data_IF_857974894681
#
_entry.id   IF_857974894681
#
_cell.length_a   1.000
_cell.length_b   1.000
_cell.length_c   1.000
_cell.angle_alpha   90.00
_cell.angle_beta   90.00
_cell.angle_gamma   90.00
#
_symmetry.space_group_name_H-M   'P 1'
#
loop_
_entity.id
_entity.type
_entity.pdbx_description
1 polymer ?
#
# COMPACT_ATOMS: atom_id res chain seq x y z
N UNK A 1 14.84 -75.48 28.83
CA UNK A 1 16.14 -75.03 29.28
C UNK A 1 15.95 -73.36 28.93
N UNK A 2 16.09 -72.26 29.97
CA UNK A 2 16.56 -71.29 29.75
C UNK A 2 15.06 -70.06 29.58
N UNK A 3 14.79 -68.76 30.66
CA UNK A 3 14.21 -67.93 30.32
C UNK A 3 14.53 -66.55 30.35
N UNK A 4 13.77 -65.50 29.38
CA UNK A 4 14.29 -64.17 30.01
C UNK A 4 14.16 -64.07 28.20
N UNK A 5 13.36 -61.93 27.96
CA UNK A 5 12.75 -61.61 28.78
C UNK A 5 11.60 -60.50 27.85
N UNK A 6 10.52 -59.74 28.51
CA UNK A 6 9.67 -58.80 27.64
C UNK A 6 10.34 -57.73 26.99
N UNK A 7 9.66 -57.35 25.94
CA UNK A 7 9.37 -55.55 25.39
C UNK A 7 8.36 -56.05 24.62
N UNK A 8 7.35 -55.19 25.64
CA UNK A 8 6.78 -54.07 24.64
C UNK A 8 6.06 -53.59 23.31
N UNK A 9 4.78 -53.40 23.10
CA UNK A 9 3.85 -52.79 23.11
C UNK A 9 4.18 -51.86 22.09
N UNK A 10 2.91 -51.59 21.18
CA UNK A 10 2.79 -50.55 19.92
C UNK A 10 3.16 -50.98 18.74
N UNK A 11 2.11 -51.67 17.90
CA UNK A 11 1.91 -50.85 17.05
C UNK A 11 1.55 -49.75 16.31
N UNK A 12 2.63 -49.70 15.80
CA UNK A 12 2.89 -48.02 14.90
C UNK A 12 2.21 -47.65 13.70
N UNK A 13 0.68 -46.96 14.03
CA UNK A 13 0.13 -46.49 13.21
C UNK A 13 1.30 -45.46 12.24
N UNK A 14 1.42 -45.23 11.46
CA UNK A 14 2.41 -44.47 10.14
C UNK A 14 1.72 -43.64 9.89
N UNK A 15 2.21 -42.56 11.10
CA UNK A 15 1.03 -41.19 10.93
C UNK A 15 2.13 -40.47 9.76
N UNK A 16 1.33 -40.32 8.22
CA UNK A 16 1.80 -39.39 7.27
C UNK A 16 1.57 -38.12 7.63
N UNK A 17 2.45 -37.67 8.72
CA UNK A 17 2.31 -36.02 8.96
C UNK A 17 2.97 -35.92 7.56
N UNK A 18 2.54 -35.17 6.21
CA UNK A 18 2.86 -34.22 5.72
C UNK A 18 3.48 -33.03 6.22
N UNK A 19 4.54 -32.68 7.00
CA UNK A 19 5.36 -31.48 7.81
C UNK A 19 5.42 -30.71 5.77
N UNK A 20 4.50 -30.19 6.07
CA UNK A 20 4.59 -29.06 4.89
C UNK A 20 5.85 -28.11 5.70
N UNK A 21 6.64 -28.62 5.20
CA UNK A 21 7.77 -27.77 5.10
C UNK A 21 7.94 -26.30 4.35
N UNK A 22 7.58 -24.74 4.69
CA UNK A 22 7.54 -24.18 3.42
C UNK A 22 9.08 -23.93 2.75
N UNK A 23 8.56 -24.33 1.48
CA UNK A 23 9.89 -24.44 0.38
C UNK A 23 10.46 -22.91 0.78
N UNK A 24 11.05 -22.59 1.52
CA UNK A 24 11.48 -20.85 1.17
C UNK A 24 12.16 -20.64 -0.09
N UNK A 25 11.19 -19.92 -0.75
CA UNK A 25 11.43 -19.59 -1.78
C UNK A 25 12.84 -19.05 -2.41
N UNK A 26 13.95 -19.05 -3.31
CA UNK A 26 14.96 -19.06 -3.63
C UNK A 26 14.76 -17.31 -4.16
N UNK A 27 15.41 -16.27 -2.76
CA UNK A 27 15.85 -15.24 -3.32
C UNK A 27 16.41 -14.60 -4.76
N UNK A 28 17.03 -15.53 -4.82
CA UNK A 28 18.16 -15.20 -6.66
C UNK A 28 17.12 -15.68 -7.46
N UNK A 29 15.61 -16.44 -7.72
CA UNK A 29 15.49 -17.02 -7.93
C UNK A 29 14.27 -15.95 -8.37
N UNK A 30 14.00 -15.68 -7.13
CA UNK A 30 12.82 -14.15 -7.06
C UNK A 30 13.22 -13.00 -7.56
N UNK A 31 14.83 -12.64 -7.19
CA UNK A 31 15.40 -11.21 -8.44
C UNK A 31 15.33 -11.68 -9.43
N UNK A 32 15.65 -12.88 -10.14
CA UNK A 32 15.86 -12.91 -11.60
C UNK A 32 14.34 -12.76 -12.20
N UNK A 33 13.27 -13.43 -11.69
CA UNK A 33 11.56 -13.39 -11.57
C UNK A 33 11.48 -11.56 -12.12
N UNK A 34 11.71 -10.56 -10.58
CA UNK A 34 11.21 -9.57 -10.92
C UNK A 34 12.47 -8.60 -11.83
N UNK A 35 14.09 -9.35 -11.95
CA UNK A 35 14.81 -8.72 -13.10
C UNK A 35 14.13 -8.68 -14.28
N UNK A 36 13.75 -10.07 -14.64
CA UNK A 36 12.92 -10.37 -16.21
C UNK A 36 12.12 -9.20 -16.35
N UNK A 37 10.87 -9.36 -15.52
CA UNK A 37 9.43 -9.03 -15.58
C UNK A 37 9.67 -7.54 -15.75
N UNK A 38 10.90 -6.69 -15.33
CA UNK A 38 10.72 -5.33 -15.23
C UNK A 38 11.36 -5.24 -16.42
N UNK A 39 12.35 -5.92 -17.41
CA UNK A 39 12.76 -5.60 -18.76
C UNK A 39 11.77 -6.00 -19.54
N UNK A 40 10.96 -7.33 -19.12
CA UNK A 40 9.56 -7.37 -20.23
C UNK A 40 8.59 -6.01 -19.99
N UNK A 41 8.37 -5.45 -18.79
CA UNK A 41 7.68 -4.29 -18.91
C UNK A 41 8.30 -3.22 -19.56
N UNK A 42 9.55 -3.38 -19.46
CA UNK A 42 10.46 -2.23 -20.03
C UNK A 42 9.52 -1.84 -21.62
N UNK A 43 9.97 -3.20 -22.11
CA UNK A 43 9.61 -3.93 -23.67
C UNK A 43 8.32 -3.73 -24.19
N UNK A 44 7.35 -4.18 -22.97
CA UNK A 44 6.08 -3.73 -23.50
C UNK A 44 5.53 -2.50 -23.86
N UNK A 45 5.87 -1.66 -22.55
CA UNK A 45 5.70 -0.27 -22.24
C UNK A 45 6.21 0.30 -23.93
N UNK A 46 6.81 -0.15 -24.89
CA UNK A 46 7.36 0.31 -25.81
C UNK A 46 6.51 -0.11 -27.04
N UNK A 47 5.58 -1.33 -27.29
CA UNK A 47 4.49 -1.77 -27.90
C UNK A 47 3.21 -1.62 -27.82
N UNK A 48 3.13 -0.96 -27.07
CA UNK A 48 1.80 -0.46 -26.98
C UNK A 48 1.12 1.29 -27.17
N UNK A 49 0.80 1.09 -28.62
CA UNK A 49 0.31 2.10 -28.82
C UNK A 49 -1.41 2.60 -28.96
N UNK A 50 -1.44 3.47 -27.92
CA UNK A 50 -2.07 4.85 -27.81
C UNK A 50 -1.83 5.40 -26.90
N UNK A 51 -1.79 7.11 -27.23
CA UNK A 51 -1.01 8.36 -27.11
C UNK A 51 0.07 7.72 -26.12
N UNK A 52 1.26 7.38 -26.49
CA UNK A 52 2.56 7.71 -25.68
C UNK A 52 2.61 9.30 -24.93
N UNK A 53 2.03 9.42 -23.78
CA UNK A 53 2.81 10.61 -23.16
C UNK A 53 4.03 9.76 -22.71
N UNK A 54 4.98 10.13 -23.39
CA UNK A 54 6.36 10.12 -22.73
C UNK A 54 6.46 10.68 -21.29
N UNK A 55 7.05 9.97 -20.75
CA UNK A 55 7.69 10.35 -19.30
C UNK A 55 8.48 11.88 -19.27
N UNK A 56 8.49 13.09 -18.69
CA UNK A 56 9.39 14.28 -19.19
C UNK A 56 10.01 14.19 -17.80
N UNK A 57 11.46 14.59 -17.78
CA UNK A 57 11.95 15.20 -16.66
C UNK A 57 10.97 16.87 -16.14
N UNK A 58 11.07 16.97 -15.37
CA UNK A 58 10.47 17.97 -14.89
C UNK A 58 11.06 19.08 -15.03
N UNK A 59 10.97 20.77 -15.20
CA UNK A 59 11.88 22.21 -15.59
C UNK A 59 10.96 22.83 -14.21
N UNK A 60 10.21 22.86 -13.82
CA UNK A 60 9.83 23.67 -13.01
C UNK A 60 10.43 23.18 -11.10
N UNK A 61 9.91 21.87 -11.10
CA UNK A 61 10.36 20.96 -9.58
C UNK A 61 11.17 19.90 -9.59
N UNK A 62 11.53 19.03 -8.76
CA UNK A 62 12.47 18.45 -8.47
C UNK A 62 11.29 17.20 -9.34
N UNK A 63 10.44 16.67 -8.60
CA UNK A 63 9.84 15.38 -9.15
C UNK A 63 8.34 16.24 -9.77
N UNK A 64 8.50 15.09 -10.48
CA UNK A 64 6.96 15.04 -11.31
C UNK A 64 6.59 13.37 -11.42
N UNK A 65 4.63 13.18 -11.00
CA UNK A 65 5.16 11.68 -11.46
C UNK A 65 3.52 11.91 -12.56
N UNK A 66 3.51 10.55 -13.43
CA UNK A 66 3.09 11.00 -14.46
C UNK A 66 2.97 12.05 -15.03
N UNK A 67 4.15 12.95 -15.68
CA UNK A 67 4.12 13.98 -16.04
C UNK A 67 3.22 15.59 -15.41
N UNK A 68 2.64 14.74 -14.13
CA UNK A 68 1.85 15.90 -13.23
C UNK A 68 3.05 16.44 -12.12
N UNK A 69 3.12 17.91 -11.85
CA UNK A 69 3.62 18.77 -10.71
C UNK A 69 3.11 18.89 -10.02
N UNK A 70 3.87 19.41 -8.90
CA UNK A 70 2.95 20.51 -7.96
C UNK A 70 2.74 21.91 -8.66
N UNK A 71 1.79 22.45 -7.69
CA UNK A 71 1.01 23.85 -8.74
C UNK A 71 0.15 23.73 -9.79
N UNK A 72 0.84 22.72 -10.55
CA UNK A 72 0.00 22.74 -11.79
C UNK A 72 -1.80 22.79 -11.48
N UNK A 73 -1.83 23.58 -12.42
CA UNK A 73 -3.65 23.40 -12.42
C UNK A 73 -4.75 22.21 -12.32
N UNK A 74 -5.60 22.06 -12.08
CA UNK A 74 -6.76 21.18 -12.01
C UNK A 74 -7.09 20.68 -13.63
N UNK A 75 -6.96 21.93 -14.63
CA UNK A 75 -7.68 21.58 -16.00
C UNK A 75 -6.35 21.08 -16.85
N UNK A 76 -5.20 21.70 -16.42
CA UNK A 76 -4.10 20.95 -16.77
C UNK A 76 -4.22 19.44 -16.81
N UNK A 77 -3.95 19.26 -15.40
CA UNK A 77 -4.11 17.30 -14.80
C UNK A 77 -4.81 17.13 -15.84
N UNK A 78 -6.28 17.69 -15.88
CA UNK A 78 -7.76 16.56 -16.28
C UNK A 78 -7.44 16.84 -17.84
N UNK A 79 -7.18 17.91 -18.93
CA UNK A 79 -6.49 17.81 -20.12
C UNK A 79 -5.45 16.30 -20.50
N UNK A 80 -4.69 16.28 -19.33
CA UNK A 80 -3.54 15.30 -19.65
C UNK A 80 -3.81 13.70 -19.52
N UNK A 81 -4.78 13.59 -17.62
CA UNK A 81 -5.28 12.23 -17.26
C UNK A 81 -6.32 12.11 -17.62
N UNK A 82 -7.50 12.99 -17.96
CA UNK A 82 -8.79 12.32 -18.21
C UNK A 82 -9.53 13.16 -17.02
N UNK A 83 -10.80 12.23 -17.23
CA UNK A 83 -11.60 12.67 -15.47
C UNK A 83 -11.35 11.60 -14.39
N UNK A 84 -11.19 12.23 -12.96
CA UNK A 84 -10.77 11.26 -12.17
C UNK A 84 -11.69 9.98 -12.17
N UNK A 85 -10.96 9.01 -11.95
CA UNK A 85 -11.99 7.39 -11.86
C UNK A 85 -12.36 7.08 -10.43
N UNK A 86 -11.54 7.73 -9.32
CA UNK A 86 -12.61 8.15 -8.05
C UNK A 86 -11.97 9.56 -7.57
N UNK A 87 -13.06 9.71 -6.67
CA UNK A 87 -12.86 11.02 -5.72
C UNK A 87 -12.53 10.54 -4.09
N UNK A 88 -11.97 10.81 -2.98
CA UNK A 88 -12.04 9.94 -2.26
C UNK A 88 -11.55 11.52 -0.91
N UNK A 89 -11.97 11.34 0.13
CA UNK A 89 -11.75 12.80 1.39
C UNK A 89 -10.46 11.90 1.86
N UNK A 90 -9.58 12.70 2.19
CA UNK A 90 -8.06 12.94 2.78
C UNK A 90 -7.91 13.54 4.30
N UNK A 91 -7.09 13.29 4.73
CA UNK A 91 -6.74 13.39 6.11
C UNK A 91 -6.19 15.02 6.89
N UNK A 92 -6.10 15.58 5.52
CA UNK A 92 -5.87 17.33 5.36
C UNK A 92 -7.30 17.93 5.15
N UNK A 93 -8.68 16.99 5.04
CA UNK A 93 -9.84 17.88 5.24
C UNK A 93 -9.70 18.13 3.34
N UNK A 94 -8.88 17.97 3.01
CA UNK A 94 -9.23 17.85 0.94
C UNK A 94 -9.53 17.17 0.41
N UNK A 95 -9.55 16.45 -0.59
CA UNK A 95 -9.57 15.47 -1.46
C UNK A 95 -8.66 14.80 -1.93
N UNK A 96 -8.48 13.60 -2.44
CA UNK A 96 -7.92 13.11 -3.35
C UNK A 96 -8.44 12.54 -4.58
N UNK A 97 -8.07 12.58 -5.66
CA UNK A 97 -8.62 12.50 -7.35
C UNK A 97 -7.84 11.12 -8.19
N UNK A 98 -8.20 9.80 -8.16
CA UNK A 98 -7.60 8.97 -8.62
C UNK A 98 -7.72 8.97 -9.92
N UNK A 99 -6.65 8.77 -10.53
CA UNK A 99 -6.92 8.61 -11.94
C UNK A 99 -5.35 7.50 -12.18
N UNK A 100 -6.21 6.81 -13.51
CA UNK A 100 -5.28 5.65 -14.41
C UNK A 100 -5.76 4.87 -15.42
N UNK A 101 -5.27 4.94 -16.31
CA UNK A 101 -5.54 3.99 -17.85
C UNK A 101 -5.95 2.27 -17.36
N UNK A 102 -6.67 1.96 -18.34
CA UNK A 102 -7.23 1.07 -18.76
C UNK A 102 -7.36 0.39 -16.69
N UNK A 103 -6.92 -1.36 -16.61
CA UNK A 103 -6.80 -1.57 -15.92
C UNK A 103 -5.68 -0.96 -14.40
N UNK A 104 -5.75 0.06 -13.96
CA UNK A 104 -4.78 0.68 -12.99
C UNK A 104 -3.31 0.84 -13.63
N UNK A 105 -3.49 0.86 -14.73
CA UNK A 105 -1.58 1.61 -15.44
C UNK A 105 -1.25 2.59 -15.62
N UNK A 106 -0.29 3.92 -14.64
CA UNK A 106 0.15 4.68 -14.52
C UNK A 106 -0.66 5.43 -14.03
N UNK A 107 -1.31 4.62 -12.62
CA UNK A 107 -2.28 5.30 -11.04
C UNK A 107 -1.21 6.17 -10.70
N UNK A 108 -2.01 7.59 -10.40
CA UNK A 108 -1.51 8.78 -9.59
C UNK A 108 -3.00 9.17 -8.54
N UNK A 109 -2.25 9.59 -7.58
CA UNK A 109 -3.87 10.31 -6.49
C UNK A 109 -3.38 11.62 -6.53
N UNK A 110 -3.91 12.64 -7.07
CA UNK A 110 -3.97 13.79 -7.13
C UNK A 110 -4.60 14.49 -6.20
N UNK A 111 -3.82 15.50 -4.98
CA UNK A 111 -4.96 16.37 -4.13
C UNK A 111 -4.93 17.94 -4.31
N UNK A 112 -5.84 18.55 -4.79
CA UNK A 112 -5.53 20.09 -4.59
C UNK A 112 -6.40 20.97 -3.75
N UNK A 113 -6.34 22.18 -3.68
CA UNK A 113 -5.80 23.39 -2.99
C UNK A 113 -6.71 24.70 -4.10
N UNK A 114 -7.56 24.77 -3.69
CA UNK A 114 -8.10 25.99 -4.98
C UNK A 114 -8.18 24.99 -6.37
N UNK A 115 -7.54 25.88 -7.41
CA UNK A 115 -7.52 25.03 -8.40
C UNK A 115 -5.83 24.33 -9.06
N UNK A 116 -5.47 24.24 -7.83
CA UNK A 116 -3.99 24.03 -8.01
C UNK A 116 -3.14 22.70 -7.20
N UNK A 117 -2.38 21.69 -7.85
CA UNK A 117 -1.88 20.87 -7.06
C UNK A 117 -1.26 20.76 -6.09
N UNK A 118 -1.51 20.32 -4.76
CA UNK A 118 -1.18 20.52 -3.22
C UNK A 118 -0.36 19.26 -2.62
N UNK A 119 -1.03 18.08 -3.55
CA UNK A 119 -0.43 16.88 -3.23
C UNK A 119 -0.50 15.56 -4.26
N UNK A 120 0.54 15.27 -4.08
CA UNK A 120 0.80 13.60 -4.89
C UNK A 120 0.78 12.73 -4.82
N UNK A 121 0.70 11.48 -5.00
CA UNK A 121 1.24 9.97 -4.63
C UNK A 121 1.34 9.74 -6.42
N UNK A 122 2.02 8.39 -6.35
CA UNK A 122 1.94 6.94 -6.72
C UNK A 122 3.06 6.07 -6.18
N UNK A 123 2.51 4.49 -6.86
CA UNK A 123 3.66 3.46 -6.36
C UNK A 123 3.75 3.01 -7.88
N UNK A 124 3.49 3.51 -8.97
CA UNK A 124 4.04 3.41 -10.33
C UNK A 124 5.26 3.73 -10.63
N UNK A 125 5.86 2.63 -11.82
CA UNK A 125 6.97 3.48 -12.29
C UNK A 125 6.54 4.52 -13.53
N UNK A 126 6.27 5.80 -12.77
CA UNK A 126 6.09 6.77 -13.47
C UNK A 126 6.60 8.14 -13.11
N UNK A 127 7.66 7.91 -11.56
CA UNK A 127 8.32 9.26 -11.08
C UNK A 127 9.08 9.50 -12.09
N UNK A 128 9.31 10.62 -12.72
CA UNK A 128 10.82 11.49 -13.32
C UNK A 128 11.21 12.71 -11.87
N UNK A 129 12.70 12.79 -12.46
CA UNK A 129 12.73 13.53 -11.56
C UNK A 129 14.61 14.71 -12.21
N UNK A 130 14.75 15.93 -11.87
CA UNK A 130 16.12 16.11 -12.02
C UNK A 130 17.05 15.63 -11.42
N UNK A 131 16.99 15.54 -9.95
CA UNK A 131 17.96 14.51 -9.41
C UNK A 131 18.08 13.09 -9.98
N UNK A 132 17.42 12.87 -10.71
CA UNK A 132 17.45 11.26 -11.56
C UNK A 132 16.93 10.23 -10.18
N UNK A 133 16.69 10.57 -8.87
CA UNK A 133 15.47 9.61 -8.84
C UNK A 133 14.52 9.06 -9.35
N UNK A 134 14.27 7.90 -9.67
CA UNK A 134 13.33 7.23 -9.91
C UNK A 134 12.64 6.07 -9.35
N UNK A 135 11.98 5.32 -9.49
CA UNK A 135 11.74 3.63 -9.26
C UNK A 135 12.72 3.00 -9.74
N UNK A 136 13.10 2.20 -8.18
CA UNK A 136 13.94 1.03 -8.06
C UNK A 136 15.58 1.92 -8.10
N UNK A 137 15.61 3.36 -7.40
CA UNK A 137 16.70 4.63 -6.97
C UNK A 137 17.18 3.67 -5.74
N UNK A 138 18.10 3.54 -5.23
CA UNK A 138 18.56 2.99 -4.26
C UNK A 138 18.80 3.66 -3.15
N UNK A 139 18.08 3.55 -1.94
CA UNK A 139 17.94 4.13 -1.08
C UNK A 139 19.15 5.64 -0.75
N UNK A 140 20.69 4.88 -0.40
CA UNK A 140 21.45 5.58 -0.33
C UNK A 140 21.87 6.83 -1.68
N UNK A 141 21.75 6.32 -2.89
CA UNK A 141 22.05 7.11 -3.64
C UNK A 141 20.74 8.18 -3.88
N UNK A 142 19.49 8.09 -3.21
CA UNK A 142 18.18 9.36 -2.89
C UNK A 142 19.20 10.23 -1.80
N UNK A 143 19.97 9.35 -0.58
CA UNK A 143 20.18 10.42 -0.09
C UNK A 143 21.18 11.32 0.13
N UNK A 144 22.21 10.46 -1.01
CA UNK A 144 23.44 11.23 -1.63
C UNK A 144 23.10 12.47 -2.61
N UNK A 145 21.70 12.17 -3.06
CA UNK A 145 21.08 13.60 -4.01
C UNK A 145 20.39 14.37 -3.95
N UNK A 146 19.53 13.83 -2.18
CA UNK A 146 18.33 14.59 -1.88
C UNK A 146 19.19 15.14 -0.39
N UNK A 147 20.14 14.83 -0.02
CA UNK A 147 20.45 15.24 1.26
C UNK A 147 19.89 14.43 2.62
N UNK A 148 20.02 14.98 3.21
CA UNK A 148 19.72 14.29 4.36
C UNK A 148 17.99 13.95 4.79
N UNK A 149 17.50 13.25 5.33
CA UNK A 149 16.01 13.26 5.49
C UNK A 149 15.54 13.91 6.96
N UNK A 150 14.77 14.48 6.95
CA UNK A 150 13.72 15.05 8.13
C UNK A 150 14.09 13.75 9.02
N UNK A 151 13.73 14.26 10.49
CA UNK A 151 13.65 13.53 11.55
C UNK A 151 12.39 13.14 12.12
N UNK A 152 12.11 15.31 12.26
CA UNK A 152 10.75 15.50 12.41
C UNK A 152 9.95 16.17 11.85
N UNK A 153 8.65 16.07 12.07
CA UNK A 153 7.75 17.30 11.31
C UNK A 153 6.84 18.31 12.59
N UNK A 154 7.01 19.28 12.49
CA UNK A 154 6.13 20.49 13.46
C UNK A 154 5.28 20.28 12.79
N UNK A 155 4.11 19.93 13.85
CA UNK A 155 2.41 20.27 13.35
C UNK A 155 2.01 21.02 14.63
N UNK A 156 1.85 22.28 14.59
CA UNK A 156 1.40 23.30 15.20
C UNK A 156 2.02 23.28 16.54
N UNK A 157 1.70 22.60 17.45
CA UNK A 157 2.44 22.53 19.10
C UNK A 157 2.99 21.37 18.85
N UNK A 158 2.62 20.14 18.04
CA UNK A 158 3.81 18.62 18.20
C UNK A 158 4.94 18.86 17.36
N UNK A 159 5.73 17.95 17.60
CA UNK A 159 6.76 17.88 17.14
C UNK A 159 6.70 16.02 16.85
N UNK A 160 6.25 15.50 15.47
CA UNK A 160 6.08 14.06 15.27
C UNK A 160 6.95 13.97 14.65
N UNK A 161 7.92 12.67 15.48
CA UNK A 161 8.88 11.91 15.20
C UNK A 161 8.47 11.10 13.72
N UNK A 162 9.16 11.17 12.28
CA UNK A 162 8.96 10.33 11.32
C UNK A 162 10.17 9.69 11.06
N UNK A 163 11.14 9.43 11.72
CA UNK A 163 12.15 8.58 11.37
C UNK A 163 11.61 7.08 11.17
N UNK A 164 12.01 6.25 9.70
CA UNK A 164 11.72 5.18 9.75
C UNK A 164 12.70 4.58 9.11
N UNK A 165 13.04 3.74 8.62
CA UNK A 165 13.72 1.90 7.95
C UNK A 165 13.02 2.02 6.31
N UNK A 166 12.10 2.26 6.16
CA UNK A 166 10.90 2.20 4.73
C UNK A 166 10.45 2.94 4.08
N UNK A 167 10.72 4.61 4.40
CA UNK A 167 10.60 5.28 4.00
C UNK A 167 11.60 6.38 4.62
N UNK A 168 11.62 7.35 3.74
CA UNK A 168 12.31 9.17 4.27
C UNK A 168 11.84 10.19 3.42
N UNK A 169 11.74 11.51 4.32
CA UNK A 169 10.80 13.08 3.98
C UNK A 169 11.81 13.80 3.74
N UNK A 170 12.19 14.28 2.81
CA UNK A 170 12.67 15.37 2.17
C UNK A 170 11.87 16.89 2.34
N UNK A 171 12.54 17.90 2.62
CA UNK A 171 11.76 19.30 2.37
C UNK A 171 12.43 19.82 1.70
N UNK A 172 11.99 20.53 0.89
CA UNK A 172 12.68 21.49 -0.77
C UNK A 172 11.46 22.45 -1.15
N UNK A 173 11.48 23.50 -1.11
CA UNK A 173 10.95 24.34 -2.44
C UNK A 173 9.29 24.43 -1.43
N UNK A 174 9.15 24.42 -0.07
CA UNK A 174 7.78 24.24 0.37
C UNK A 174 7.22 23.26 0.49
N UNK A 175 7.67 21.71 -0.11
CA UNK A 175 7.10 20.27 -0.64
C UNK A 175 8.06 19.75 0.16
N UNK A 176 6.68 19.09 1.57
CA UNK A 176 7.48 17.80 1.82
C UNK A 176 7.45 16.61 0.45
N UNK A 177 8.58 15.62 0.39
CA UNK A 177 8.98 14.49 -0.67
C UNK A 177 9.20 13.20 0.34
N UNK A 178 7.97 12.47 0.09
CA UNK A 178 7.98 11.35 1.46
C UNK A 178 8.89 9.96 0.26
N UNK A 179 9.73 9.16 0.28
CA UNK A 179 10.12 8.24 -0.79
C UNK A 179 10.31 7.10 0.32
N UNK A 180 9.45 5.82 -0.54
CA UNK A 180 8.85 4.71 -0.06
C UNK A 180 10.34 3.59 -0.46
N UNK A 181 10.41 3.03 0.30
CA UNK A 181 11.56 1.77 -0.28
C UNK A 181 11.16 0.30 -0.05
N UNK A 182 11.53 -0.53 -0.86
CA UNK A 182 10.80 -2.28 -0.50
C UNK A 182 12.77 -2.38 -0.24
N UNK A 183 12.42 -2.79 1.85
CA UNK A 183 13.75 -3.16 2.49
C UNK A 183 13.82 -4.53 1.99
N UNK A 184 12.68 -5.34 1.12
CA UNK A 184 13.34 -6.72 0.88
C UNK A 184 13.83 -6.97 -0.50
N UNK A 185 14.28 -5.82 -1.27
CA UNK A 185 14.74 -6.12 -2.64
C UNK A 185 15.19 -4.35 -2.96
N UNK A 186 16.91 -4.52 -2.46
CA UNK A 186 18.18 -3.63 -2.21
C UNK A 186 17.93 -1.70 -1.54
N UNK A 187 16.53 -1.50 -1.00
CA UNK A 187 16.33 -0.44 -0.70
C UNK A 187 15.51 0.40 -2.07
N UNK A 188 15.28 -0.16 -2.88
CA UNK A 188 14.92 0.18 -4.66
C UNK A 188 13.55 1.41 -3.72
N UNK A 189 13.89 2.37 -4.18
CA UNK A 189 12.41 3.45 -4.67
C UNK A 189 11.20 2.30 -5.06
N UNK A 190 9.82 2.60 -4.37
CA UNK A 190 8.85 1.90 -4.98
C UNK A 190 7.59 3.27 -5.41
N UNK A 191 7.47 4.13 -4.35
CA UNK A 191 6.71 4.90 -4.37
C UNK A 191 6.83 6.69 -3.93
N UNK A 192 6.69 7.50 -4.60
CA UNK A 192 6.47 8.82 -3.75
C UNK A 192 5.49 9.48 -3.66
N UNK A 193 5.35 9.90 -2.50
CA UNK A 193 4.26 10.70 -1.87
C UNK A 193 5.02 12.39 -1.75
N UNK A 194 4.71 13.55 -2.45
CA UNK A 194 4.69 14.92 -2.78
C UNK A 194 3.51 15.66 -1.59
N UNK A 195 3.81 16.24 -0.49
CA UNK A 195 2.83 17.34 0.09
C UNK A 195 3.40 18.59 -0.25
N UNK A 196 2.52 19.82 -0.46
CA UNK A 196 3.10 20.68 -0.32
C UNK A 196 2.80 21.46 1.75
N UNK A 197 3.95 22.56 1.51
CA UNK A 197 3.21 23.45 3.12
C UNK A 197 2.06 23.76 3.50
N UNK A 198 1.76 23.96 2.62
CA UNK A 198 0.05 24.68 2.15
C UNK A 198 -1.19 23.83 3.20
N UNK A 199 -0.45 22.20 2.15
CA UNK A 199 -1.40 20.94 2.45
C UNK A 199 -1.13 20.82 4.06
N UNK A 200 -0.24 20.55 3.94
CA UNK A 200 0.64 19.57 5.41
C UNK A 200 0.29 20.50 7.14
N UNK A 201 0.03 22.24 6.69
CA UNK A 201 -0.20 23.07 7.48
C UNK A 201 -1.57 22.60 8.44
N UNK A 202 -2.94 22.34 7.51
CA UNK A 202 -4.47 22.25 7.53
C UNK A 202 -3.81 20.88 8.36
N UNK A 203 -3.40 20.02 8.46
CA UNK A 203 -3.26 18.47 9.72
C UNK A 203 -2.39 18.85 11.25
N UNK A 204 -3.27 19.63 11.85
CA UNK A 204 -2.42 20.47 12.79
C UNK A 204 -2.16 19.16 13.85
N UNK A 205 -2.60 17.77 13.84
CA UNK A 205 -2.07 16.98 14.60
C UNK A 205 -1.49 15.91 14.04
N UNK A 206 -1.11 13.91 14.43
CA UNK A 206 -0.69 13.45 13.53
C UNK A 206 -1.69 12.73 12.84
N UNK A 207 -2.80 12.79 12.84
CA UNK A 207 -4.17 11.88 12.38
C UNK A 207 -5.19 12.87 12.51
N UNK A 208 -5.81 12.54 11.22
CA UNK A 208 -7.03 13.59 10.41
C UNK A 208 -8.29 13.49 11.71
N UNK A 209 -9.43 14.13 11.57
CA UNK A 209 -10.47 13.97 12.36
C UNK A 209 -11.26 12.65 11.88
N UNK A 210 -11.69 12.12 12.67
CA UNK A 210 -12.33 10.63 12.25
C UNK A 210 -13.57 10.72 11.75
N UNK A 211 -14.41 10.57 10.30
CA UNK A 211 -15.75 10.65 10.44
C UNK A 211 -15.27 9.17 9.50
N UNK A 212 -17.27 8.73 9.09
CA UNK A 212 -17.29 7.55 8.44
C UNK A 212 -16.93 8.11 6.86
N UNK A 213 -17.09 8.98 6.51
CA UNK A 213 -16.32 9.27 5.24
C UNK A 213 -15.10 9.77 5.10
N UNK A 214 -14.27 9.24 6.27
CA UNK A 214 -12.65 9.51 6.25
C UNK A 214 -12.73 8.24 6.07
N UNK A 215 -13.44 6.99 6.96
CA UNK A 215 -13.46 5.71 7.34
C UNK A 215 -13.58 4.93 5.40
N UNK A 216 -14.24 5.14 5.08
CA UNK A 216 -14.52 4.74 3.90
C UNK A 216 -13.95 5.53 2.85
N UNK A 217 -13.22 6.51 3.01
CA UNK A 217 -12.67 6.90 2.00
C UNK A 217 -10.82 6.36 2.34
N UNK A 218 -10.56 6.02 3.59
CA UNK A 218 -9.33 5.16 3.43
C UNK A 218 -9.64 3.61 2.96
N UNK A 219 -10.82 3.10 3.31
CA UNK A 219 -10.99 1.78 2.61
C UNK A 219 -10.90 1.58 1.22
N UNK A 220 -11.57 2.96 0.18
CA UNK A 220 -10.99 2.69 -0.58
C UNK A 220 -10.05 3.69 -1.77
N UNK A 221 -9.44 3.71 -0.70
CA UNK A 221 -7.85 4.74 -1.19
C UNK A 221 -6.99 2.97 -0.52
N UNK A 222 -7.20 2.39 -0.11
CA UNK A 222 -6.05 1.07 -0.21
C UNK A 222 -6.79 0.45 -0.63
N UNK A 223 -7.84 -0.63 -1.42
CA UNK A 223 -8.26 -1.32 -2.42
C UNK A 223 -7.79 -0.76 -3.21
N UNK A 224 -7.92 0.48 -4.13
CA UNK A 224 -6.51 1.16 -5.43
C UNK A 224 -5.54 0.75 -4.96
N UNK A 225 -4.82 1.33 -4.19
CA UNK A 225 -3.34 0.76 -3.55
C UNK A 225 -2.70 0.08 -4.02
N UNK A 226 -3.82 -1.25 -3.38
CA UNK A 226 -3.76 -2.82 -3.82
C UNK A 226 -3.28 -3.40 -4.56
N UNK A 227 -4.59 -3.01 -5.53
CA UNK A 227 -4.75 -3.17 -7.09
C UNK A 227 -3.66 -2.26 -8.36
N UNK A 228 -3.42 -0.67 -7.92
CA UNK A 228 -2.12 -0.20 -8.62
C UNK A 228 -0.74 -1.41 -8.31
N UNK A 229 -0.51 -1.45 -6.73
CA UNK A 229 0.60 -2.91 -6.54
C UNK A 229 0.77 -3.83 -7.57
N UNK A 230 -0.84 -4.35 -7.11
CA UNK A 230 -0.85 -5.97 -8.01
C UNK A 230 -0.39 -5.42 -9.81
N UNK A 231 -0.75 -4.41 -10.18
CA UNK A 231 -0.54 -3.99 -11.33
C UNK A 231 0.99 -3.74 -12.16
N UNK A 232 1.69 -3.18 -11.46
CA UNK A 232 2.79 -2.82 -10.86
C UNK A 232 3.90 -4.45 -10.83
N UNK A 233 3.55 -4.79 -10.41
CA UNK A 233 3.76 -6.66 -10.31
C UNK A 233 3.43 -7.60 -11.77
N UNK A 234 2.26 -6.91 -12.32
CA UNK A 234 2.13 -7.63 -13.79
C UNK A 234 1.22 -8.79 -13.37
N UNK A 235 0.46 -8.61 -11.94
CA UNK A 235 -0.70 -9.09 -11.75
C UNK A 235 -2.23 -8.76 -12.38
N UNK A 236 -3.40 -9.58 -12.27
CA UNK A 236 -4.60 -9.21 -12.11
C UNK A 236 -5.26 -8.34 -11.00
N UNK A 237 -5.94 -7.33 -11.28
CA UNK A 237 -6.58 -6.29 -10.06
C UNK A 237 -7.73 -7.96 -9.73
N UNK A 238 -7.86 -7.12 -8.22
CA UNK A 238 -8.83 -7.83 -7.58
C UNK A 238 -10.08 -6.90 -7.66
N UNK A 239 -11.43 -7.57 -7.96
CA UNK A 239 -13.07 -6.87 -7.95
C UNK A 239 -13.37 -6.58 -6.35
N UNK A 240 -13.58 -5.44 -6.44
CA UNK A 240 -14.07 -4.92 -5.18
C UNK A 240 -15.38 -5.56 -4.49
N UNK A 241 -15.56 -6.33 -3.25
CA UNK A 241 -16.78 -6.80 -2.90
C UNK A 241 -16.65 -5.88 -1.68
N UNK A 242 -18.15 -5.46 -1.85
CA UNK A 242 -19.34 -4.65 -0.50
C UNK A 242 -19.05 -5.21 0.69
N UNK A 243 -19.88 -7.07 0.40
CA UNK A 243 -19.63 -7.72 1.66
C UNK A 243 -18.78 -7.73 2.50
N UNK A 244 -17.67 -8.14 1.56
CA UNK A 244 -16.20 -8.59 2.05
C UNK A 244 -15.75 -7.33 2.53
N UNK A 245 -16.20 -6.01 2.58
CA UNK A 245 -15.97 -4.57 3.16
C UNK A 245 -16.53 -4.39 4.19
N UNK A 246 -17.10 -5.03 4.60
CA UNK A 246 -18.35 -4.68 5.62
C UNK A 246 -17.64 -5.78 6.53
N UNK A 247 -17.69 -7.72 6.08
CA UNK A 247 -17.03 -7.98 7.58
C UNK A 247 -15.42 -7.13 7.47
N UNK A 248 -14.89 -6.94 6.45
CA UNK A 248 -13.59 -6.21 7.46
C UNK A 248 -13.82 -5.04 8.27
N UNK A 249 -15.14 -4.42 7.98
CA UNK A 249 -15.03 -3.02 8.63
C UNK A 249 -15.54 -3.55 9.91
N UNK A 250 -16.33 -4.65 10.02
CA UNK A 250 -16.60 -5.22 11.40
C UNK A 250 -15.67 -5.18 12.31
N UNK A 251 -14.62 -5.89 11.64
CA UNK A 251 -13.46 -6.67 12.65
C UNK A 251 -12.11 -5.25 12.90
N UNK A 252 -12.65 -4.14 11.94
CA UNK A 252 -11.92 -3.01 12.56
C UNK A 252 -12.59 -2.21 13.48
N UNK A 253 -14.01 -2.42 13.64
CA UNK A 253 -14.44 -1.77 14.72
C UNK A 253 -14.89 -2.80 15.84
N UNK A 254 -14.20 -3.81 15.87
CA UNK A 254 -14.53 -5.10 16.95
C UNK A 254 -12.80 -4.73 17.91
N UNK A 255 -12.06 -4.64 16.95
CA UNK A 255 -10.45 -4.26 17.51
C UNK A 255 -10.60 -2.90 18.11
N UNK A 256 -11.18 -2.06 17.61
CA UNK A 256 -11.24 -0.89 17.95
C UNK A 256 -12.08 -0.54 19.29
N UNK A 257 -13.35 -1.39 19.28
CA UNK A 257 -13.95 -1.47 20.71
C UNK A 257 -13.90 -1.67 21.91
N UNK A 258 -13.11 -2.87 21.24
CA UNK A 258 -12.23 -3.89 22.60
C UNK A 258 -11.10 -3.73 22.92
N UNK A 259 -10.15 -2.99 22.00
CA UNK A 259 -8.78 -2.54 21.97
C UNK A 259 -7.99 -3.73 22.11
N UNK A 260 -7.96 -4.58 21.53
CA UNK A 260 -6.82 -5.21 20.62
C UNK A 260 -6.37 -4.75 19.31
N UNK A 261 -5.52 -5.98 18.80
CA UNK A 261 -4.76 -6.14 17.20
C UNK A 261 -4.83 -7.21 16.89
N UNK A 262 -5.40 -8.21 16.40
CA UNK A 262 -5.32 -9.52 16.23
C UNK A 262 -6.29 -10.14 14.93
N UNK A 263 -5.77 -11.14 14.43
CA UNK A 263 -6.62 -12.09 13.24
C UNK A 263 -7.60 -12.72 13.93
N UNK A 264 -7.68 -12.97 14.91
CA UNK A 264 -8.66 -13.50 15.82
C UNK A 264 -9.53 -12.83 16.61
N UNK A 265 -10.76 -12.56 16.82
CA UNK A 265 -11.77 -11.86 17.80
C UNK A 265 -11.34 -12.33 18.70
N UNK A 266 -11.85 -11.39 19.91
CA UNK A 266 -12.13 -12.08 21.01
C UNK A 266 -12.96 -13.31 21.70
N UNK A 267 -14.13 -13.51 20.31
CA UNK A 267 -14.58 -14.93 20.86
C UNK A 267 -13.78 -15.88 20.64
N UNK A 268 -12.93 -15.57 19.81
CA UNK A 268 -12.01 -16.59 18.73
C UNK A 268 -12.32 -16.99 17.19
N UNK A 269 -13.19 -16.21 16.83
CA UNK A 269 -13.87 -16.16 15.66
C UNK A 269 -12.05 -15.93 14.54
N UNK A 270 -11.80 -16.80 13.56
CA UNK A 270 -10.76 -16.36 12.45
C UNK A 270 -11.37 -15.46 11.55
N UNK A 271 -10.51 -14.68 10.75
CA UNK A 271 -11.05 -13.98 9.39
C UNK A 271 -12.12 -15.18 8.45
N UNK A 272 -11.45 -16.04 8.97
CA UNK A 272 -12.90 -17.46 7.83
C UNK A 272 -14.24 -17.81 8.64
N UNK A 273 -13.83 -17.45 9.76
CA UNK A 273 -15.22 -17.91 10.30
C UNK A 273 -16.12 -16.33 10.27
N UNK A 274 -15.17 -15.71 10.29
CA UNK A 274 -16.34 -13.76 9.79
C UNK A 274 -16.77 -14.34 8.61
N UNK A 275 -16.11 -14.40 8.02
CA UNK A 275 -16.33 -14.33 6.59
C UNK A 275 -17.38 -15.48 6.21
N UNK A 276 -17.39 -16.79 6.76
CA UNK A 276 -18.53 -17.59 6.19
C UNK A 276 -19.79 -17.67 7.89
N UNK A 277 -19.68 -16.85 8.17
CA UNK A 277 -20.64 -16.19 9.64
C UNK A 277 -21.72 -14.84 8.46
N UNK A 278 -20.72 -14.25 7.57
CA UNK A 278 -21.24 -13.03 6.96
C UNK A 278 -21.57 -13.46 5.54
N UNK A 279 -21.94 -15.33 5.17
CA UNK A 279 -22.48 -16.36 4.05
C UNK A 279 -21.95 -15.87 2.93
N UNK A 280 -20.22 -15.56 3.04
CA UNK A 280 -19.20 -14.99 1.93
C UNK A 280 -18.30 -16.38 1.64
N UNK A 281 -18.99 -16.69 0.41
CA UNK A 281 -18.21 -17.98 0.17
C UNK A 281 -16.71 -17.80 -0.42
N UNK A 282 -16.10 -19.02 -0.36
CA UNK A 282 -14.38 -18.70 -0.50
C UNK A 282 -13.98 -20.36 -0.75
N UNK A 283 -12.86 -20.28 -1.67
CA UNK A 283 -12.02 -20.98 -1.99
C UNK A 283 -10.89 -21.44 -1.21
N UNK A 284 -10.55 -20.38 -1.48
CA UNK A 284 -8.98 -19.20 -0.73
C UNK A 284 -9.34 -17.90 -0.05
N UNK A 285 -8.98 -17.50 1.41
CA UNK A 285 -9.02 -16.49 1.77
C UNK A 285 -7.68 -15.83 2.63
N UNK A 286 -7.38 -14.91 2.66
CA UNK A 286 -6.81 -14.39 3.87
C UNK A 286 -7.10 -13.61 4.41
N UNK A 287 -6.37 -12.82 4.78
CA UNK A 287 -6.57 -11.58 5.99
C UNK A 287 -5.01 -10.47 5.81
N UNK A 288 -5.08 -9.46 5.80
CA UNK A 288 -3.86 -8.30 6.17
C UNK A 288 -4.41 -7.54 7.17
N UNK A 289 -3.99 -6.87 8.69
CA UNK A 289 -4.22 -6.32 9.13
C UNK A 289 -3.45 -4.90 9.34
N UNK A 290 -3.32 -3.80 9.38
CA UNK A 290 -2.73 -2.75 9.79
C UNK A 290 -3.55 -1.81 10.93
N UNK A 291 -2.30 -0.80 11.63
CA UNK A 291 -3.26 0.15 12.94
C UNK A 291 -1.75 0.83 13.25
N UNK A 292 -2.49 2.22 12.83
CA UNK A 292 -1.71 3.51 13.51
C UNK A 292 -0.88 4.08 12.92
N UNK A 293 -1.35 3.85 11.44
CA UNK A 293 0.07 4.21 10.32
C UNK A 293 -0.71 5.69 10.05
N UNK A 294 -0.77 7.06 9.47
CA UNK A 294 -1.26 8.15 9.12
C UNK A 294 -2.62 8.20 8.31
N UNK A 295 -2.30 7.39 6.97
CA UNK A 295 -3.39 7.24 6.18
C UNK A 295 -3.11 5.55 5.51
N UNK A 296 -4.00 5.40 4.40
CA UNK A 296 -3.96 4.42 3.84
C UNK A 296 -2.81 4.00 2.79
N UNK A 297 -1.90 5.07 2.21
CA UNK A 297 -0.60 5.39 1.57
C UNK A 297 0.05 4.44 2.77
N UNK A 298 0.62 5.01 3.51
CA UNK A 298 0.95 4.40 5.06
C UNK A 298 0.92 3.29 4.97
N UNK A 299 -0.01 3.11 5.22
CA UNK A 299 -1.04 1.44 5.90
C UNK A 299 -0.20 0.90 4.67
N UNK A 300 -0.75 1.13 3.66
CA UNK A 300 0.11 -0.10 2.18
C UNK A 300 1.33 -0.36 1.75
N UNK A 301 1.90 0.71 2.18
CA UNK A 301 3.44 0.96 1.88
C UNK A 301 4.39 -0.35 3.24
N UNK A 302 3.65 -0.12 4.41
CA UNK A 302 3.62 -1.05 5.25
C UNK A 302 3.67 -1.99 5.60
N UNK A 303 2.42 -2.48 4.69
CA UNK A 303 2.22 -3.88 4.46
C UNK A 303 3.31 -4.52 3.35
N UNK A 304 3.29 -3.77 2.45
CA UNK A 304 4.51 -4.30 1.46
C UNK A 304 5.53 -4.67 1.95
N UNK A 305 6.44 -3.82 3.38
CA UNK A 305 7.20 -3.78 3.65
C UNK A 305 7.00 -5.16 4.94
N UNK A 306 6.17 -5.85 4.97
CA UNK A 306 5.94 -7.13 5.87
C UNK A 306 5.32 -8.18 4.65
N UNK A 307 7.08 -9.24 5.06
CA UNK A 307 6.93 -10.34 3.96
C UNK A 307 5.07 -11.21 4.09
N UNK A 308 4.85 -11.33 5.22
CA UNK A 308 3.52 -12.43 5.54
C UNK A 308 2.26 -11.01 4.95
N UNK A 309 2.27 -9.89 4.91
CA UNK A 309 1.08 -9.04 3.94
C UNK A 309 1.60 -9.19 3.07
N UNK A 310 2.49 -8.92 2.25
CA UNK A 310 3.07 -8.66 0.80
C UNK A 310 2.15 -10.13 0.22
N UNK A 311 2.94 -11.57 0.86
CA UNK A 311 2.16 -12.68 -0.07
C UNK A 311 0.67 -12.30 -0.25
N UNK A 312 -0.08 -11.87 0.87
CA UNK A 312 -1.55 -11.79 0.32
C UNK A 312 -1.89 -10.79 -0.19
N UNK A 313 -1.00 -9.90 -0.69
CA UNK A 313 -1.48 -8.66 -1.58
C UNK A 313 -1.02 -9.37 -3.04
N UNK A 314 -0.05 -9.71 -3.22
CA UNK A 314 0.64 -10.54 -4.28
C UNK A 314 0.28 -11.68 -4.87
N UNK A 315 -0.75 -12.17 -3.83
CA UNK A 315 -1.25 -14.21 -4.18
C UNK A 315 -2.69 -13.88 -5.52
N UNK A 316 -2.11 -14.90 -6.52
CA UNK A 316 -2.41 -14.74 -7.59
C UNK A 316 -4.00 -15.66 -7.69
N UNK A 317 -4.12 -16.43 -6.61
CA UNK A 317 -5.45 -17.27 -5.92
C UNK A 317 -6.63 -16.56 -5.54
N UNK A 318 -6.35 -15.03 -5.66
CA UNK A 318 -7.63 -14.13 -4.70
C UNK A 318 -7.82 -13.16 -5.99
N UNK A 319 -9.13 -13.37 -6.22
CA UNK A 319 -9.47 -12.37 -6.89
C UNK A 319 -10.40 -11.15 -6.81
N UNK A 320 -10.90 -11.01 -5.13
CA UNK A 320 -11.74 -10.16 -5.06
C UNK A 320 -11.03 -9.78 -3.44
N UNK A 321 -11.28 -8.71 -3.07
CA UNK A 321 -10.90 -7.58 -2.07
C UNK A 321 -11.88 -6.93 -1.55
N UNK A 322 -11.90 -7.02 -0.02
CA UNK A 322 -12.58 -6.25 0.94
C UNK A 322 -11.81 -5.36 1.49
N UNK A 323 -12.01 -4.03 1.84
CA UNK A 323 -11.42 -3.42 2.93
C UNK A 323 -12.43 -2.64 3.81
N UNK A 324 -11.68 -2.62 5.39
CA UNK A 324 -12.34 -2.40 6.26
C UNK A 324 -11.75 -1.51 6.92
N UNK A 325 -12.18 -0.26 7.78
CA UNK A 325 -11.58 0.77 8.56
C UNK A 325 -12.39 1.18 9.78
N UNK A 326 -11.72 1.74 10.42
CA UNK A 326 -12.16 2.31 11.51
C UNK A 326 -11.30 3.00 12.68
N UNK A 327 -11.29 4.31 13.30
CA UNK A 327 -10.83 4.72 14.40
C UNK A 327 -10.71 4.47 15.99
N UNK A 328 -9.92 3.78 16.29
CA UNK A 328 -10.04 4.73 18.04
C UNK A 328 -10.31 5.82 18.38
N UNK A 329 -10.24 6.28 19.80
CA UNK A 329 -10.55 7.56 20.30
C UNK A 329 -9.14 8.64 20.37
N UNK A 330 -8.21 8.06 20.01
CA UNK A 330 -6.93 8.58 19.54
C UNK A 330 -6.85 8.86 18.04
N UNK A 331 -7.76 8.93 17.51
CA UNK A 331 -7.70 9.14 15.92
C UNK A 331 -6.85 7.95 15.30
N UNK A 332 -6.28 6.87 15.77
CA UNK A 332 -5.90 5.72 15.46
C UNK A 332 -6.55 4.87 14.64
N UNK A 333 -6.29 5.24 13.05
CA UNK A 333 -7.20 3.72 12.20
C UNK A 333 -6.44 2.27 12.54
N UNK A 334 -7.34 1.86 12.21
CA UNK A 334 -7.85 0.46 11.58
C UNK A 334 -7.71 0.42 10.95
N UNK A 335 -7.03 -1.13 9.91
CA UNK A 335 -7.48 -1.59 9.17
C UNK A 335 -7.14 -3.22 8.99
N UNK A 336 -8.64 -3.36 8.16
CA UNK A 336 -8.18 -4.81 8.03
C UNK A 336 -8.51 -4.82 6.25
N UNK A 337 -7.99 -5.78 5.58
CA UNK A 337 -7.59 -6.19 3.68
C UNK A 337 -8.43 -7.87 4.20
N UNK A 338 -9.49 -8.37 3.64
CA UNK A 338 -9.92 -9.64 3.51
C UNK A 338 -10.30 -9.76 1.98
N UNK A 339 -9.17 -10.92 1.55
CA UNK A 339 -9.00 -11.70 0.07
C UNK A 339 -9.59 -12.74 0.26
N UNK A 340 -10.40 -12.51 -1.14
CA UNK A 340 -11.41 -14.09 -1.55
C UNK A 340 -10.75 -14.44 -2.68
N UNK A 341 -10.78 -15.47 -2.71
CA UNK A 341 -10.87 -16.34 -4.55
C UNK A 341 -11.35 -17.51 -4.56
#
# INVERSE_FOLDING_TARGET
>A
MYVIKKFLLFSLVLLVVALFIPLKENQTLVKLQNDVRSKVQQVMNQDSSLKNNTLKTPTEQDFAINNIQMNMSKDKVENQLGKPKRVTSNEYGAKWYTYYNNDYDNFIMVSYLGNKVNALYSNQNVITSKSKVKYNTPKNVVEDRLGKPLKEIVKGRYRVDISSDEYDVFHEDNIYTTVFYDKHNDNGVTALLQVSDAMEKRLTQHYGAPSSTLEQSFEYQNYDLVNSERKQHGLNTLSYSKDVSNTARNHSEDMVKQNYFDHNNLDGESPFDRLKDDDIDFNVAGENLAYGQQNSIFAHEGLMNSLGHRKNILNTNFSTLGVGVDFNEKRQPYWTENYTG
#
